data_IF_603869931359
#
_entry.id   IF_603869931359
#
_cell.length_a   1.000
_cell.length_b   1.000
_cell.length_c   1.000
_cell.angle_alpha   90.00
_cell.angle_beta   90.00
_cell.angle_gamma   90.00
#
_symmetry.space_group_name_H-M   'P 1'
#
loop_
_entity.id
_entity.type
_entity.pdbx_description
1 polymer ?
#
# COMPACT_ATOMS: atom_id res chain seq x y z
N UNK A 1 -8.62 14.86 23.40
CA UNK A 1 -8.02 15.55 23.02
C UNK A 1 -9.15 16.55 22.43
N UNK A 2 -9.62 17.63 23.21
CA UNK A 2 -11.18 18.32 22.50
C UNK A 2 -10.47 18.82 21.41
N UNK A 3 -10.95 18.61 20.33
CA UNK A 3 -10.88 19.45 19.21
C UNK A 3 -12.85 20.39 18.67
N UNK A 4 -11.97 22.12 18.72
CA UNK A 4 -13.33 22.39 18.47
C UNK A 4 -13.02 23.14 17.20
N UNK A 5 -13.66 23.35 15.92
CA UNK A 5 -12.93 23.72 15.10
C UNK A 5 -13.96 24.54 14.77
N UNK A 6 -13.92 25.59 14.48
CA UNK A 6 -14.63 26.95 13.85
C UNK A 6 -14.13 27.49 12.63
N UNK A 7 -14.54 27.09 11.64
CA UNK A 7 -14.12 27.90 10.02
C UNK A 7 -15.22 29.04 9.67
N UNK A 8 -15.01 30.57 10.35
CA UNK A 8 -15.98 31.36 9.83
C UNK A 8 -15.14 31.99 8.75
N UNK A 9 -16.11 31.98 7.33
CA UNK A 9 -15.88 32.79 5.93
C UNK A 9 -16.36 34.00 6.22
N UNK A 10 -16.49 34.92 5.66
CA UNK A 10 -17.13 36.68 4.85
C UNK A 10 -18.02 36.21 4.10
N UNK A 11 -19.50 36.47 5.07
CA UNK A 11 -20.74 36.35 4.12
C UNK A 11 -20.60 37.37 3.35
N UNK A 12 -20.73 36.79 1.68
CA UNK A 12 -20.69 37.36 0.99
C UNK A 12 -21.84 38.00 0.22
N UNK A 13 -22.10 39.27 0.09
CA UNK A 13 -23.44 39.72 -0.46
C UNK A 13 -23.59 40.33 -2.15
N UNK A 14 -22.91 39.44 -2.80
CA UNK A 14 -22.97 39.89 -4.38
C UNK A 14 -24.52 39.29 -4.76
N UNK A 15 -25.31 40.14 -5.80
CA UNK A 15 -25.65 39.83 -6.50
C UNK A 15 -26.40 38.40 -6.42
N UNK A 16 -25.64 37.76 -6.80
CA UNK A 16 -25.45 36.55 -7.67
C UNK A 16 -25.92 35.57 -6.03
N UNK A 17 -24.77 35.94 -5.12
CA UNK A 17 -24.58 35.55 -3.89
C UNK A 17 -26.28 35.66 -3.08
N UNK A 18 -26.75 36.76 -3.51
CA UNK A 18 -28.07 36.93 -2.80
C UNK A 18 -29.12 35.69 -3.47
N UNK A 19 -29.34 35.98 -4.72
CA UNK A 19 -30.40 35.27 -5.62
C UNK A 19 -30.17 33.74 -4.95
N UNK A 20 -28.97 32.93 -5.28
CA UNK A 20 -28.82 31.71 -4.64
C UNK A 20 -29.27 31.40 -3.36
N UNK A 21 -28.98 32.70 -2.19
CA UNK A 21 -29.56 32.33 -1.05
C UNK A 21 -31.22 32.17 -1.08
N UNK A 22 -31.79 33.17 -1.81
CA UNK A 22 -32.96 33.43 -2.00
C UNK A 22 -33.66 32.01 -2.94
N UNK A 23 -32.87 31.62 -4.24
CA UNK A 23 -33.70 30.47 -4.48
C UNK A 23 -33.56 28.97 -4.12
N UNK A 24 -32.67 28.85 -3.34
CA UNK A 24 -32.45 28.02 -2.42
C UNK A 24 -32.53 27.61 -0.58
N UNK A 25 -33.29 28.70 -0.75
CA UNK A 25 -33.65 29.21 0.55
C UNK A 25 -32.00 29.00 2.23
N UNK A 26 -31.12 29.16 1.67
CA UNK A 26 -29.98 29.48 2.35
C UNK A 26 -29.45 30.08 2.97
N UNK A 27 -29.44 30.13 4.08
CA UNK A 27 -28.92 31.45 5.15
C UNK A 27 -27.68 31.80 5.28
N UNK A 28 -26.80 31.18 5.00
CA UNK A 28 -25.31 31.71 4.67
C UNK A 28 -24.50 30.28 4.66
N UNK A 29 -23.37 30.16 3.56
CA UNK A 29 -22.46 29.11 3.92
C UNK A 29 -21.53 29.15 4.49
N UNK A 30 -21.47 29.99 5.64
CA UNK A 30 -20.29 31.18 5.87
C UNK A 30 -19.25 30.51 6.89
N UNK A 31 -20.14 29.84 8.10
CA UNK A 31 -20.14 29.26 9.34
C UNK A 31 -19.95 27.48 9.16
N UNK A 32 -18.88 26.81 9.41
CA UNK A 32 -18.94 25.43 9.47
C UNK A 32 -18.36 25.33 10.86
N UNK A 33 -19.11 24.46 12.10
CA UNK A 33 -18.62 24.37 13.38
C UNK A 33 -18.41 23.00 13.87
N UNK A 34 -17.29 22.28 14.09
CA UNK A 34 -17.46 21.06 14.44
C UNK A 34 -16.66 21.06 15.87
N UNK A 35 -17.60 20.15 16.87
CA UNK A 35 -16.94 19.70 18.21
C UNK A 35 -16.87 18.64 18.17
N UNK A 36 -15.41 18.11 18.38
CA UNK A 36 -14.91 16.66 18.50
C UNK A 36 -14.14 16.43 20.00
N UNK A 37 -14.48 15.46 20.84
CA UNK A 37 -14.00 14.80 21.44
C UNK A 37 -13.25 13.81 21.58
N UNK A 38 -11.84 13.69 20.83
CA UNK A 38 -10.99 12.69 20.22
C UNK A 38 -10.51 11.89 21.68
N UNK A 39 -10.90 11.55 22.72
CA UNK A 39 -10.23 11.21 23.61
C UNK A 39 -9.49 9.86 23.63
N UNK A 40 -7.99 9.99 23.10
CA UNK A 40 -7.31 8.66 22.98
C UNK A 40 -5.71 9.43 23.39
N UNK A 41 -5.43 9.95 24.44
CA UNK A 41 -4.24 10.62 25.19
C UNK A 41 -4.42 9.16 26.06
N UNK A 42 -4.78 8.35 26.50
CA UNK A 42 -4.71 7.07 27.40
C UNK A 42 -4.26 5.88 26.69
N UNK A 43 -4.79 6.06 25.46
CA UNK A 43 -4.25 4.86 24.58
C UNK A 43 -2.71 4.31 23.69
N UNK A 44 -2.21 3.18 24.28
CA UNK A 44 -1.45 2.97 23.48
C UNK A 44 -1.50 2.55 22.05
N UNK A 45 -1.18 3.61 20.80
CA UNK A 45 -1.71 3.71 19.59
C UNK A 45 -0.61 4.12 18.22
N UNK A 46 -0.78 3.06 17.22
CA UNK A 46 0.01 3.57 15.87
C UNK A 46 -0.85 4.32 14.83
N UNK A 47 -2.07 3.89 14.38
CA UNK A 47 -3.14 4.17 13.44
C UNK A 47 -4.20 5.00 14.16
N UNK A 48 -4.84 5.79 13.87
CA UNK A 48 -6.03 6.47 13.83
C UNK A 48 -6.49 6.96 12.79
N UNK A 49 -8.02 6.81 12.43
CA UNK A 49 -8.61 7.09 11.51
C UNK A 49 -9.81 7.97 11.33
N UNK A 50 -9.77 9.36 10.49
CA UNK A 50 -10.71 10.31 11.09
C UNK A 50 -11.34 10.08 9.46
N UNK A 51 -12.84 9.50 9.37
CA UNK A 51 -13.30 9.46 8.28
C UNK A 51 -14.93 10.17 8.49
N UNK A 52 -15.36 10.62 6.66
CA UNK A 52 -16.77 11.23 6.70
C UNK A 52 -16.72 11.73 5.46
N UNK A 53 -17.88 12.44 5.17
CA UNK A 53 -18.14 12.66 4.02
C UNK A 53 -17.21 14.01 4.05
N UNK A 54 -16.80 14.11 2.64
CA UNK A 54 -16.25 15.26 1.64
C UNK A 54 -16.58 16.71 2.39
N UNK A 55 -16.29 17.37 2.83
CA UNK A 55 -16.10 18.97 3.32
C UNK A 55 -16.99 18.49 5.00
N UNK A 56 -16.76 17.41 5.05
CA UNK A 56 -17.26 16.95 6.87
C UNK A 56 -16.30 17.90 8.14
N UNK A 57 -15.17 18.10 7.26
CA UNK A 57 -14.39 18.69 8.58
C UNK A 57 -13.22 18.05 8.88
N UNK A 58 -12.83 17.24 7.92
CA UNK A 58 -11.56 16.01 8.42
C UNK A 58 -10.38 16.91 8.44
N UNK A 59 -9.85 18.13 7.21
CA UNK A 59 -8.94 18.45 6.83
C UNK A 59 -8.54 19.17 8.58
N UNK A 60 -9.87 19.84 8.64
CA UNK A 60 -9.26 21.08 10.02
C UNK A 60 -9.43 20.33 11.30
N UNK A 61 -9.92 19.04 11.49
CA UNK A 61 -10.10 17.89 12.70
C UNK A 61 -8.08 17.75 12.68
N UNK A 62 -8.11 17.18 11.57
CA UNK A 62 -6.08 17.28 11.27
C UNK A 62 -5.27 17.80 11.50
N UNK A 63 -5.56 18.90 10.86
CA UNK A 63 -4.76 20.23 11.46
C UNK A 63 -4.75 21.27 13.23
N UNK A 64 -5.74 20.68 13.70
CA UNK A 64 -5.78 20.83 15.19
C UNK A 64 -5.22 19.75 15.74
N UNK A 65 -4.78 18.48 15.41
CA UNK A 65 -3.83 17.66 15.98
C UNK A 65 -2.70 17.69 16.47
N UNK A 66 -2.25 17.09 17.26
CA UNK A 66 -1.32 17.20 17.95
C UNK A 66 -0.53 18.73 18.33
N UNK A 67 -1.14 19.04 18.34
CA UNK A 67 -0.39 20.85 18.43
C UNK A 67 -0.76 21.59 17.65
N UNK A 68 -1.64 21.54 16.11
CA UNK A 68 -1.51 22.04 15.34
C UNK A 68 -0.21 21.59 14.20
N UNK A 69 -0.94 19.78 14.70
CA UNK A 69 0.35 19.24 13.16
C UNK A 69 0.79 19.88 12.01
N UNK A 70 1.28 19.60 11.00
CA UNK A 70 1.26 19.84 10.22
C UNK A 70 0.41 18.96 9.10
N UNK A 71 -0.49 18.49 8.42
CA UNK A 71 -0.96 17.75 7.42
C UNK A 71 0.44 17.41 6.40
N UNK A 72 0.70 16.04 6.61
CA UNK A 72 1.88 15.51 5.61
C UNK A 72 1.58 16.18 3.92
N UNK A 73 2.44 16.82 3.57
CA UNK A 73 2.87 16.90 1.94
C UNK A 73 4.28 16.65 1.37
N UNK A 74 3.92 15.72 0.53
CA UNK A 74 5.19 14.69 -0.43
C UNK A 74 5.89 16.13 -0.30
N UNK A 75 7.01 16.04 0.08
CA UNK A 75 8.21 17.27 -0.50
C UNK A 75 9.53 16.61 -1.02
N UNK A 76 10.00 17.29 -1.48
CA UNK A 76 11.66 16.45 -1.83
C UNK A 76 11.66 15.58 -2.83
N UNK A 77 10.57 15.52 -3.87
CA UNK A 77 10.41 15.22 -5.18
C UNK A 77 11.52 16.11 -5.79
N UNK A 78 12.69 15.62 -6.43
CA UNK A 78 13.23 16.65 -7.70
C UNK A 78 12.82 15.69 -8.95
N UNK A 79 12.66 16.68 -9.85
CA UNK A 79 11.94 15.93 -11.02
C UNK A 79 12.88 15.45 -12.04
N UNK A 80 14.23 15.83 -11.42
CA UNK A 80 15.40 15.36 -12.45
C UNK A 80 15.86 14.39 -11.97
N UNK A 81 15.55 13.48 -10.67
CA UNK A 81 16.25 12.80 -9.69
C UNK A 81 15.02 11.31 -9.87
N UNK A 82 15.62 10.39 -9.47
CA UNK A 82 14.92 8.76 -9.44
C UNK A 82 14.46 9.05 -8.07
N UNK A 83 13.03 8.65 -7.95
CA UNK A 83 12.57 8.37 -6.35
C UNK A 83 13.08 7.53 -5.46
N UNK A 84 14.15 6.82 -5.80
CA UNK A 84 15.09 5.89 -5.16
C UNK A 84 16.15 7.28 -4.22
N UNK A 85 16.32 7.88 -4.96
CA UNK A 85 17.36 8.82 -4.28
C UNK A 85 16.92 9.97 -4.04
N UNK A 86 15.73 10.20 -3.73
CA UNK A 86 14.24 11.54 -3.01
C UNK A 86 13.79 11.02 -1.88
N UNK A 87 13.78 10.01 -1.72
CA UNK A 87 12.77 8.83 -0.33
C UNK A 87 13.48 9.87 0.90
N UNK A 88 14.96 8.91 1.04
CA UNK A 88 15.77 9.14 2.09
C UNK A 88 16.99 9.51 1.63
N UNK A 89 17.89 10.88 1.10
CA UNK A 89 18.71 10.99 0.16
C UNK A 89 19.80 10.74 1.21
N UNK A 90 20.03 11.08 2.16
CA UNK A 90 21.01 10.64 3.03
C UNK A 90 20.43 8.99 3.92
N UNK A 91 19.66 8.29 3.57
CA UNK A 91 19.45 7.03 4.20
C UNK A 91 20.37 5.96 3.45
N UNK A 92 20.19 4.93 4.05
CA UNK A 92 20.51 3.42 3.70
C UNK A 92 20.12 2.96 2.54
N UNK A 93 20.85 2.49 1.85
CA UNK A 93 20.13 2.20 0.46
C UNK A 93 19.51 0.88 0.97
N UNK A 94 19.92 0.18 1.54
CA UNK A 94 18.80 -1.09 2.15
C UNK A 94 17.41 -0.81 2.36
N UNK A 95 17.57 0.54 4.00
CA UNK A 95 16.41 0.93 4.61
C UNK A 95 15.61 1.57 3.26
N UNK A 96 15.83 2.42 2.14
CA UNK A 96 15.29 3.00 1.13
C UNK A 96 14.12 1.60 0.23
N UNK A 97 14.81 0.91 -0.34
CA UNK A 97 14.83 -0.47 -1.16
C UNK A 97 13.90 -1.83 -0.02
N UNK A 98 14.07 -1.44 1.18
CA UNK A 98 13.20 -2.41 2.22
C UNK A 98 12.03 -1.71 2.54
N UNK A 99 11.81 -0.10 2.53
CA UNK A 99 10.61 0.83 2.68
C UNK A 99 9.51 0.84 1.34
N UNK A 100 10.34 0.95 -0.02
CA UNK A 100 9.82 0.97 -1.03
C UNK A 100 8.77 -0.45 -1.57
N UNK A 101 9.47 -2.03 -1.07
CA UNK A 101 9.13 -2.96 -1.69
C UNK A 101 8.21 -3.05 -0.30
N UNK A 102 7.95 -3.08 1.02
CA UNK A 102 7.21 -3.18 1.94
C UNK A 102 6.07 -2.36 2.18
N UNK A 103 5.90 -1.45 1.57
CA UNK A 103 4.61 -0.32 1.08
C UNK A 103 4.04 -0.76 -0.58
N UNK A 104 4.79 -1.92 -0.89
CA UNK A 104 3.97 -3.06 -2.22
C UNK A 104 4.55 -2.07 -3.64
N UNK A 105 5.63 -0.91 -3.69
CA UNK A 105 6.01 -0.62 -4.53
C UNK A 105 7.15 -1.81 -5.20
N UNK A 106 6.77 -2.58 -5.76
CA UNK A 106 8.30 -3.96 -5.99
C UNK A 106 8.90 -3.91 -7.08
N UNK A 107 7.83 -3.07 -8.27
CA UNK A 107 8.62 -2.52 -9.10
C UNK A 107 9.89 -1.81 -8.99
N UNK A 108 10.81 -2.36 -10.02
CA UNK A 108 12.11 -1.52 -9.95
C UNK A 108 12.25 -1.41 -10.75
N UNK A 109 11.92 -1.02 -11.95
CA UNK A 109 11.82 0.17 -13.11
C UNK A 109 11.25 1.31 -12.83
N UNK A 110 10.50 1.37 -11.65
CA UNK A 110 9.87 2.44 -10.96
C UNK A 110 10.70 3.22 -10.12
N UNK A 111 11.61 2.62 -9.75
CA UNK A 111 12.57 3.18 -8.57
C UNK A 111 13.22 4.22 -9.43
N UNK A 112 13.73 3.74 -10.55
CA UNK A 112 14.43 5.10 -11.62
C UNK A 112 13.93 5.66 -12.02
N UNK A 113 12.36 6.12 -11.69
CA UNK A 113 12.09 7.39 -12.42
C UNK A 113 11.97 8.33 -11.73
N UNK A 114 11.84 9.51 -12.13
CA UNK A 114 11.21 10.49 -11.61
C UNK A 114 9.40 10.60 -11.12
N UNK A 115 9.68 11.12 -9.81
CA UNK A 115 7.92 10.90 -9.17
C UNK A 115 7.00 11.22 -10.39
N UNK A 116 7.11 12.49 -10.70
CA UNK A 116 5.78 13.33 -11.63
C UNK A 116 5.95 12.46 -12.75
N UNK A 117 6.75 11.47 -13.60
CA UNK A 117 6.24 10.42 -14.18
C UNK A 117 5.82 8.87 -13.88
N UNK A 118 5.58 8.87 -12.39
CA UNK A 118 4.72 7.68 -11.95
C UNK A 118 3.47 7.46 -12.22
N UNK A 119 2.63 6.72 -12.23
CA UNK A 119 1.57 6.64 -12.39
C UNK A 119 0.67 6.70 -10.26
N UNK A 120 -0.08 7.26 -10.51
CA UNK A 120 -1.12 7.74 -9.59
C UNK A 120 -0.72 6.75 -8.15
N UNK A 121 -1.00 5.18 -8.77
CA UNK A 121 -0.76 3.97 -8.13
C UNK A 121 0.56 3.85 -7.30
N UNK A 122 2.22 4.17 -7.80
CA UNK A 122 3.42 4.13 -7.84
C UNK A 122 3.54 5.51 -7.21
N UNK A 123 3.03 6.85 -7.54
CA UNK A 123 3.30 7.92 -6.41
C UNK A 123 2.43 7.30 -4.78
N UNK A 124 1.27 7.21 -5.11
CA UNK A 124 0.64 6.88 -4.01
C UNK A 124 1.82 6.00 -2.77
N UNK A 125 2.13 4.40 -3.47
CA UNK A 125 3.14 3.70 -2.78
C UNK A 125 4.53 4.23 -2.30
N UNK A 126 5.06 5.69 -3.21
CA UNK A 126 6.11 6.19 -3.32
C UNK A 126 6.19 7.07 -1.75
N UNK A 127 5.30 7.68 -1.87
CA UNK A 127 4.69 8.89 -0.97
C UNK A 127 4.62 7.91 0.59
N UNK A 128 4.15 6.75 0.36
CA UNK A 128 4.04 6.18 1.45
C UNK A 128 5.24 5.50 1.84
N UNK A 129 6.01 5.07 1.32
CA UNK A 129 7.83 4.53 1.84
C UNK A 129 8.43 5.85 2.29
N UNK A 130 7.86 6.87 1.50
CA UNK A 130 8.71 7.81 2.14
C UNK A 130 8.14 8.53 3.88
N UNK A 131 6.83 8.10 3.70
CA UNK A 131 6.77 8.58 5.56
C UNK A 131 7.34 7.53 6.74
N UNK A 132 7.44 6.15 5.92
CA UNK A 132 7.92 4.74 6.74
C UNK A 132 9.50 5.56 6.70
N UNK A 133 10.39 6.14 5.46
CA UNK A 133 12.18 5.98 5.91
C UNK A 133 11.86 7.07 6.56
N UNK A 134 11.21 8.17 6.81
CA UNK A 134 11.30 9.35 7.42
C UNK A 134 11.02 9.33 8.79
N UNK A 135 10.07 8.43 9.23
CA UNK A 135 9.31 8.08 10.28
C UNK A 135 9.10 8.67 11.29
N UNK A 136 8.44 9.97 11.28
CA UNK A 136 8.62 10.79 12.18
C UNK A 136 7.70 10.48 13.28
N UNK A 137 7.35 11.08 14.47
CA UNK A 137 7.27 10.91 16.33
C UNK A 137 5.63 10.71 15.33
N UNK A 138 5.22 11.77 15.16
CA UNK A 138 3.43 11.91 14.48
C UNK A 138 3.60 12.35 12.81
N UNK A 139 2.44 12.06 12.53
CA UNK A 139 2.00 12.22 11.12
C UNK A 139 0.73 12.20 10.97
N UNK A 140 -0.23 12.90 9.64
CA UNK A 140 -1.28 13.58 9.46
C UNK A 140 -1.46 12.97 8.13
N UNK A 141 -1.76 12.40 7.66
CA UNK A 141 -1.87 12.32 6.00
C UNK A 141 -3.59 12.44 5.63
N UNK A 142 -3.44 13.19 4.56
CA UNK A 142 -5.05 13.61 4.14
C UNK A 142 -5.14 13.34 3.21
N UNK A 143 -6.67 13.24 2.50
CA UNK A 143 -7.09 12.58 0.95
C UNK A 143 -6.29 10.98 1.41
N UNK A 144 -6.01 10.03 1.96
CA UNK A 144 -5.58 9.17 2.21
C UNK A 144 -6.45 7.82 1.54
N UNK A 145 -6.05 7.10 0.18
CA UNK A 145 -6.51 7.03 -0.73
C UNK A 145 -7.44 7.76 -1.68
N UNK A 146 -7.82 8.24 -1.84
CA UNK A 146 -8.92 9.67 -2.68
C UNK A 146 -8.37 9.32 -4.18
N UNK A 147 -7.06 9.20 -4.58
CA UNK A 147 -6.67 9.13 -6.03
C UNK A 147 -6.55 8.14 -6.62
N UNK A 148 -6.29 7.38 -6.37
CA UNK A 148 -5.88 5.42 -6.55
C UNK A 148 -7.09 4.67 -6.83
N UNK A 149 -6.83 3.62 -7.59
CA UNK A 149 -8.17 3.01 -7.80
C UNK A 149 -7.72 1.30 -6.40
N UNK A 150 -9.14 1.07 -5.79
CA UNK A 150 -9.43 1.08 -4.69
C UNK A 150 -9.06 -0.62 -4.27
N UNK A 151 -8.28 -1.24 -5.50
CA UNK A 151 -7.53 -2.36 -5.58
C UNK A 151 -6.33 -2.08 -4.79
N UNK A 152 -4.98 -0.96 -5.26
CA UNK A 152 -4.05 -0.13 -4.96
C UNK A 152 -4.13 0.19 -3.51
N UNK A 153 -5.46 0.78 -3.49
CA UNK A 153 -5.67 1.33 -1.93
C UNK A 153 -5.37 0.56 -1.11
N UNK A 154 -6.75 -0.79 -0.80
CA UNK A 154 -6.72 -1.82 -0.95
C UNK A 154 -5.25 -2.19 -0.05
N UNK A 155 -4.60 -3.08 -1.10
CA UNK A 155 -2.96 -3.64 -0.52
C UNK A 155 -1.64 -2.40 -0.20
N UNK A 156 -2.47 -1.43 -0.53
CA UNK A 156 -1.30 -0.79 -0.67
C UNK A 156 -1.05 0.24 1.17
N UNK A 157 -2.60 0.05 2.01
CA UNK A 157 -3.03 0.48 3.08
C UNK A 157 -2.84 -0.66 3.35
N UNK A 158 -2.79 -1.18 3.31
CA UNK A 158 -2.47 -3.28 4.23
C UNK A 158 -1.35 -3.08 4.12
N UNK A 159 0.07 -2.70 3.37
CA UNK A 159 1.22 -3.13 2.74
C UNK A 159 1.50 -1.56 4.24
N UNK A 160 1.27 -0.35 4.39
CA UNK A 160 1.37 0.30 4.84
C UNK A 160 1.19 0.04 6.25
N UNK A 161 -0.13 -0.09 6.84
CA UNK A 161 -0.31 -0.46 8.75
C UNK A 161 1.09 -1.18 9.35
N UNK A 162 1.27 -2.45 8.56
CA UNK A 162 2.14 -3.57 8.54
C UNK A 162 3.66 -2.36 8.71
N UNK A 163 4.10 -1.82 7.81
CA UNK A 163 5.29 -1.13 7.95
C UNK A 163 5.46 -0.26 9.00
N UNK A 164 4.30 0.73 8.87
CA UNK A 164 4.47 1.93 10.49
C UNK A 164 4.05 1.59 11.58
N UNK A 165 2.98 0.51 11.69
CA UNK A 165 3.63 -0.49 13.12
C UNK A 165 4.62 -0.25 13.62
N UNK A 166 5.72 -0.64 12.72
CA UNK A 166 7.20 -1.01 13.13
C UNK A 166 7.99 0.14 13.25
N UNK A 167 7.82 1.53 12.99
CA UNK A 167 8.44 2.87 13.51
C UNK A 167 8.27 3.04 14.69
N UNK A 168 7.08 2.60 15.15
CA UNK A 168 6.58 3.24 16.75
C UNK A 168 5.79 4.61 16.33
N UNK A 169 5.79 5.25 15.78
CA UNK A 169 5.35 6.36 15.14
C UNK A 169 3.76 6.49 15.19
N UNK A 170 3.08 7.55 15.62
CA UNK A 170 1.41 7.92 15.55
C UNK A 170 1.06 8.26 14.21
N UNK A 171 0.32 7.94 13.35
CA UNK A 171 -0.05 8.22 11.71
C UNK A 171 -1.98 8.30 12.19
N UNK A 172 -2.26 9.52 12.00
CA UNK A 172 -3.85 9.74 11.33
C UNK A 172 -3.90 9.60 9.93
N UNK A 173 -4.76 9.05 9.38
CA UNK A 173 -5.46 9.20 8.08
C UNK A 173 -6.51 9.55 8.24
N UNK A 174 -7.13 10.52 7.46
CA UNK A 174 -7.95 11.51 6.82
C UNK A 174 -8.52 10.71 5.44
N UNK A 175 -9.53 10.44 5.72
CA UNK A 175 -10.28 9.60 4.45
C UNK A 175 -11.48 9.65 4.35
N UNK A 176 -12.50 10.05 2.73
CA UNK A 176 -14.08 9.65 2.61
C UNK A 176 -14.41 8.41 2.86
N UNK A 177 -13.32 7.34 2.33
CA UNK A 177 -14.02 6.04 2.01
C UNK A 177 -13.46 5.23 3.62
N UNK A 178 -14.95 4.61 3.99
CA UNK A 178 -14.64 3.71 5.03
C UNK A 178 -14.00 2.33 4.48
N UNK A 179 -14.25 2.34 3.69
CA UNK A 179 -13.62 0.47 3.54
C UNK A 179 -12.21 0.33 3.41
N UNK A 180 -11.51 1.89 3.53
CA UNK A 180 -10.50 1.32 4.10
C UNK A 180 -9.63 1.16 5.63
N UNK A 181 -10.92 1.56 6.74
CA UNK A 181 -10.85 0.83 8.04
C UNK A 181 -10.57 -0.73 7.97
N UNK A 182 -10.92 -1.65 7.56
CA UNK A 182 -10.38 -3.01 7.31
C UNK A 182 -9.26 -3.59 6.99
N UNK A 183 -8.52 -2.30 6.48
CA UNK A 183 -7.35 -2.48 5.41
C UNK A 183 -6.03 -1.87 6.33
N UNK A 184 -6.26 -0.61 6.68
CA UNK A 184 -5.18 -0.44 7.98
C UNK A 184 -5.35 -0.70 9.61
N UNK A 185 -6.53 -1.42 10.04
CA UNK A 185 -6.68 -1.98 11.06
C UNK A 185 -6.11 -0.81 12.36
N UNK A 186 -7.08 0.31 12.20
CA UNK A 186 -7.34 1.37 13.46
C UNK A 186 -6.95 1.01 14.26
N UNK A 187 -6.61 1.56 15.34
CA UNK A 187 -6.39 2.05 16.78
C UNK A 187 -7.64 2.44 17.36
N UNK A 188 -8.00 3.49 16.74
CA UNK A 188 -9.07 4.43 16.61
C UNK A 188 -10.19 4.81 15.33
N UNK A 189 -11.14 5.18 15.20
CA UNK A 189 -11.80 5.78 14.50
C UNK A 189 -13.14 6.65 15.18
N UNK A 190 -12.56 7.79 14.40
CA UNK A 190 -13.44 9.30 14.54
C UNK A 190 -13.73 9.66 13.49
N UNK A 191 -15.76 9.29 13.11
CA UNK A 191 -17.04 9.44 12.01
C UNK A 191 -17.49 10.79 12.39
N UNK A 192 -16.53 11.65 11.14
CA UNK A 192 -17.54 13.40 11.38
C UNK A 192 -18.94 13.03 11.01
N UNK A 193 -19.02 11.86 10.51
CA UNK A 193 -21.05 12.28 10.46
C UNK A 193 -21.53 11.77 11.05
N UNK A 194 -21.30 10.52 12.55
CA UNK A 194 -21.98 10.59 13.41
C UNK A 194 -21.37 11.40 14.82
N UNK A 195 -19.87 12.01 14.72
CA UNK A 195 -19.30 12.84 16.00
C UNK A 195 -18.83 11.52 16.98
N UNK A 196 -19.04 10.15 16.29
CA UNK A 196 -18.54 8.80 17.26
C UNK A 196 -17.39 8.50 17.33
N UNK A 197 -16.46 7.96 18.53
CA UNK A 197 -15.58 7.94 18.41
C UNK A 197 -15.13 6.43 18.82
N UNK A 198 -14.89 5.57 17.75
CA UNK A 198 -14.73 4.25 18.52
C UNK A 198 -13.30 3.70 18.67
N UNK A 199 -13.10 3.22 19.52
CA UNK A 199 -11.78 2.41 20.09
C UNK A 199 -11.55 1.16 20.53
N UNK A 200 -10.51 0.67 20.51
CA UNK A 200 -9.81 -0.55 19.99
C UNK A 200 -9.37 -0.92 18.25
N UNK A 201 -8.83 -1.92 18.68
CA UNK A 201 -8.48 -2.60 17.10
C UNK A 201 -9.54 -3.21 16.24
N UNK A 202 -9.74 -2.89 15.08
CA UNK A 202 -10.62 -3.44 14.19
C UNK A 202 -9.82 -4.46 13.64
N UNK A 203 -10.59 -5.38 13.62
CA UNK A 203 -9.30 -6.45 12.96
C UNK A 203 -9.86 -7.45 12.29
N UNK A 204 -10.22 -6.58 10.67
CA UNK A 204 -10.73 -7.44 9.67
C UNK A 204 -9.47 -7.26 8.70
N UNK A 205 -9.15 -8.17 8.19
CA UNK A 205 -7.77 -8.71 7.05
C UNK A 205 -8.88 -8.98 6.14
N UNK A 206 -8.38 -8.54 4.79
CA UNK A 206 -8.66 -8.69 3.50
C UNK A 206 -8.78 -10.36 3.54
N UNK A 207 -9.44 -11.03 3.29
CA UNK A 207 -9.39 -12.26 2.46
C UNK A 207 -9.64 -12.53 1.01
N UNK A 208 -8.57 -13.00 0.84
CA UNK A 208 -8.51 -13.92 -0.86
C UNK A 208 -8.05 -15.55 -0.69
N UNK A 209 -8.74 -15.77 -1.48
CA UNK A 209 -8.23 -17.29 -1.99
C UNK A 209 -7.17 -17.18 -3.47
N UNK A 210 -6.55 -17.69 -3.34
CA UNK A 210 -4.68 -17.59 -4.66
C UNK A 210 -4.86 -19.23 -5.06
N UNK A 211 -5.69 -19.13 -6.09
CA UNK A 211 -5.89 -20.36 -6.98
C UNK A 211 -3.91 -20.62 -7.82
N UNK A 212 -3.91 -22.07 -7.51
CA UNK A 212 -2.74 -21.69 -8.33
C UNK A 212 -2.38 -22.66 -10.02
N UNK A 213 -2.20 -22.67 -11.10
CA UNK A 213 -2.98 -23.44 -12.12
C UNK A 213 -0.76 -23.58 -12.39
N UNK A 214 -1.46 -24.97 -12.95
CA UNK A 214 0.15 -24.87 -13.58
C UNK A 214 -0.23 -24.79 -15.27
N UNK A 215 0.72 -24.02 -16.21
CA UNK A 215 -0.07 -23.33 -17.51
C UNK A 215 1.44 -23.49 -18.12
N UNK A 216 1.45 -22.87 -19.30
CA UNK A 216 2.27 -22.95 -20.32
C UNK A 216 2.95 -21.33 -20.70
N UNK A 217 3.82 -21.10 -21.57
CA UNK A 217 4.18 -19.49 -21.64
C UNK A 217 3.07 -18.50 -22.52
N UNK A 218 1.95 -19.18 -22.75
CA UNK A 218 1.06 -18.04 -23.05
C UNK A 218 0.49 -17.14 -22.26
N UNK A 219 0.45 -17.20 -20.94
CA UNK A 219 0.34 -15.88 -19.77
C UNK A 219 1.43 -15.09 -19.38
N UNK A 220 2.62 -15.44 -20.44
CA UNK A 220 4.25 -14.61 -20.09
C UNK A 220 3.51 -12.76 -20.49
N UNK A 221 3.29 -12.78 -21.83
CA UNK A 221 3.51 -11.55 -22.40
C UNK A 221 2.19 -10.95 -21.11
N UNK A 222 1.48 -11.34 -20.57
CA UNK A 222 0.40 -10.33 -19.47
C UNK A 222 1.49 -9.91 -18.72
N UNK A 223 2.73 -10.73 -18.28
CA UNK A 223 3.61 -10.63 -17.23
C UNK A 223 4.87 -9.98 -17.24
N UNK A 224 5.29 -10.01 -19.11
CA UNK A 224 6.35 -9.65 -19.56
C UNK A 224 6.71 -7.95 -19.28
N UNK A 225 5.71 -7.14 -19.24
CA UNK A 225 5.86 -5.72 -19.25
C UNK A 225 6.34 -5.06 -17.43
N UNK A 226 6.03 -6.43 -16.34
CA UNK A 226 6.30 -6.13 -14.78
C UNK A 226 7.77 -6.55 -14.81
N UNK A 227 7.82 -7.36 -15.47
CA UNK A 227 9.65 -8.05 -14.45
C UNK A 227 10.57 -6.79 -15.65
N UNK A 228 11.61 -6.61 -14.57
CA UNK A 228 12.51 -5.94 -14.61
C UNK A 228 13.97 -6.44 -15.63
N UNK A 229 13.89 -7.39 -16.01
CA UNK A 229 14.92 -8.05 -16.93
C UNK A 229 14.23 -8.52 -17.62
N UNK A 230 14.75 -8.21 -19.15
CA UNK A 230 15.50 -8.69 -20.60
C UNK A 230 15.47 -9.78 -20.69
N UNK A 231 15.37 -11.39 -20.73
CA UNK A 231 15.86 -12.39 -20.65
C UNK A 231 14.95 -13.30 -21.83
N UNK A 232 15.80 -13.74 -22.30
CA UNK A 232 15.24 -15.11 -23.67
C UNK A 232 14.50 -16.00 -22.95
N UNK A 233 13.63 -16.51 -23.93
CA UNK A 233 12.71 -17.80 -23.24
C UNK A 233 12.89 -18.68 -22.84
N UNK A 234 12.69 -19.13 -21.57
CA UNK A 234 13.14 -20.47 -20.50
C UNK A 234 13.01 -21.73 -21.30
N UNK A 235 14.06 -22.11 -21.27
CA UNK A 235 14.21 -23.61 -21.95
C UNK A 235 13.54 -25.13 -21.18
N UNK A 236 13.02 -25.66 -21.55
CA UNK A 236 12.21 -26.93 -20.85
C UNK A 236 11.52 -26.60 -19.16
N UNK A 237 11.10 -25.33 -19.50
CA UNK A 237 10.11 -24.40 -17.68
C UNK A 237 8.82 -25.02 -17.84
N UNK A 238 8.37 -25.59 -16.78
CA UNK A 238 6.99 -25.79 -16.76
C UNK A 238 6.67 -24.41 -15.79
N UNK A 239 5.54 -23.49 -16.32
CA UNK A 239 4.96 -22.15 -15.63
C UNK A 239 3.97 -22.28 -14.96
N UNK A 240 3.50 -21.04 -13.79
CA UNK A 240 2.71 -21.25 -13.14
C UNK A 240 1.88 -19.86 -13.03
N UNK A 241 0.72 -20.02 -12.89
CA UNK A 241 -0.22 -18.86 -12.93
C UNK A 241 -0.79 -18.97 -11.43
N UNK A 242 -1.14 -18.07 -10.50
CA UNK A 242 -1.90 -17.55 -9.83
C UNK A 242 -2.90 -16.46 -10.14
N UNK A 243 -4.20 -17.21 -9.90
CA UNK A 243 -5.58 -16.14 -9.83
C UNK A 243 -6.18 -16.13 -8.44
N UNK A 244 -6.91 -14.82 -8.80
CA UNK A 244 -7.72 -14.29 -7.93
C UNK A 244 -9.02 -14.37 -8.17
N UNK A 245 -10.31 -14.96 -7.82
CA UNK A 245 -11.47 -14.42 -8.65
C UNK A 245 -11.48 -14.99 -10.21
N UNK A 246 -10.60 -15.90 -10.35
CA UNK A 246 -10.36 -15.73 -11.77
C UNK A 246 -9.18 -15.32 -12.79
N UNK A 247 -9.04 -14.00 -12.32
CA UNK A 247 -8.39 -12.87 -12.76
C UNK A 247 -6.56 -13.61 -12.37
N UNK A 248 -5.57 -13.52 -13.79
CA UNK A 248 -4.46 -13.68 -13.42
C UNK A 248 -3.23 -12.96 -12.49
N UNK A 249 -2.82 -12.75 -11.29
CA UNK A 249 -2.14 -12.00 -10.74
C UNK A 249 -0.98 -12.41 -10.04
N UNK A 250 -0.37 -13.78 -10.19
CA UNK A 250 0.96 -13.73 -10.63
C UNK A 250 1.45 -14.80 -11.49
N UNK A 251 2.91 -14.73 -11.70
CA UNK A 251 3.58 -15.76 -13.01
C UNK A 251 4.29 -16.36 -12.40
N UNK A 252 5.36 -17.59 -12.24
CA UNK A 252 6.72 -17.90 -12.10
C UNK A 252 7.11 -19.28 -12.73
N UNK A 253 7.94 -18.92 -13.24
CA UNK A 253 8.68 -20.28 -14.49
C UNK A 253 9.36 -21.13 -13.27
N UNK A 254 9.01 -22.82 -13.72
CA UNK A 254 9.89 -23.74 -12.87
C UNK A 254 10.78 -24.03 -13.95
N UNK A 255 11.80 -23.95 -13.68
CA UNK A 255 13.06 -25.03 -14.98
C UNK A 255 14.02 -26.10 -14.33
N UNK A 256 14.45 -27.48 -14.65
CA UNK A 256 15.61 -28.12 -14.24
C UNK A 256 16.96 -27.36 -13.90
N UNK A 257 17.88 -28.00 -13.22
CA UNK A 257 18.53 -27.13 -12.67
C UNK A 257 19.86 -28.69 -12.64
N UNK A 258 20.57 -29.15 -13.67
CA UNK A 258 21.12 -30.41 -13.88
C UNK A 258 22.17 -30.86 -13.40
N UNK A 259 22.75 -29.54 -12.55
CA UNK A 259 24.03 -29.63 -11.92
C UNK A 259 23.98 -29.96 -10.59
N UNK A 260 22.90 -29.37 -10.28
CA UNK A 260 22.46 -29.57 -8.95
C UNK A 260 21.35 -30.64 -8.20
N UNK A 261 20.88 -31.32 -9.52
CA UNK A 261 19.75 -32.48 -9.56
C UNK A 261 18.50 -31.92 -8.84
N UNK A 262 18.25 -30.90 -8.97
CA UNK A 262 16.96 -29.89 -8.48
C UNK A 262 16.52 -29.03 -9.75
N UNK A 263 15.11 -27.98 -8.98
CA UNK A 263 14.78 -27.33 -9.94
C UNK A 263 14.86 -25.83 -9.52
N UNK A 264 15.12 -24.75 -10.69
CA UNK A 264 15.26 -23.23 -10.21
C UNK A 264 13.62 -22.83 -10.41
N UNK A 265 12.94 -22.12 -9.61
CA UNK A 265 12.25 -20.94 -9.70
C UNK A 265 12.73 -19.45 -10.15
N UNK A 266 12.13 -19.09 -10.98
CA UNK A 266 12.93 -17.98 -11.61
C UNK A 266 11.29 -17.23 -12.02
N UNK A 267 12.17 -16.02 -12.73
CA UNK A 267 11.02 -15.07 -13.23
C UNK A 267 9.53 -14.75 -12.65
N UNK A 268 9.17 -14.80 -11.54
CA UNK A 268 8.30 -14.64 -10.50
C UNK A 268 7.92 -13.00 -10.70
N UNK A 269 6.89 -12.66 -11.49
CA UNK A 269 6.24 -11.51 -11.44
C UNK A 269 4.58 -11.41 -10.71
N UNK A 270 4.58 -10.12 -9.63
CA UNK A 270 3.06 -9.85 -9.06
C UNK A 270 2.57 -8.78 -9.56
N UNK A 271 1.46 -9.06 -10.63
CA UNK A 271 1.02 -7.76 -10.99
C UNK A 271 0.88 -6.47 -9.67
N UNK A 272 1.16 -5.46 -10.45
CA UNK A 272 1.23 -4.16 -9.19
C UNK A 272 0.30 -3.59 -8.14
N UNK A 273 -1.35 -4.31 -8.72
CA UNK A 273 -2.03 -3.90 -8.06
C UNK A 273 -2.07 -4.80 -6.78
N UNK A 274 -1.85 -6.29 -6.63
CA UNK A 274 -1.17 -7.21 -5.77
C UNK A 274 0.13 -6.76 -5.01
N UNK A 275 0.93 -6.51 -5.52
CA UNK A 275 2.18 -6.21 -4.98
C UNK A 275 1.70 -5.48 -2.95
N UNK A 276 2.45 -6.18 -2.09
CA UNK A 276 2.18 -5.79 -0.77
C UNK A 276 1.46 -6.71 0.18
N UNK A 277 0.46 -7.64 -0.94
CA UNK A 277 -1.21 -8.37 -0.14
C UNK A 277 0.08 -9.55 0.52
N UNK A 278 1.12 -9.68 0.07
CA UNK A 278 1.99 -11.63 0.41
C UNK A 278 1.61 -12.08 -0.48
N UNK A 279 1.00 -11.73 -1.50
CA UNK A 279 0.18 -12.87 -2.72
C UNK A 279 2.15 -13.79 -2.96
N UNK A 280 2.84 -12.82 -3.68
CA UNK A 280 4.00 -13.50 -4.73
C UNK A 280 5.01 -14.90 -3.28
N UNK A 281 4.99 -13.94 -2.39
CA UNK A 281 5.76 -15.31 -1.08
C UNK A 281 4.78 -16.48 -1.27
N UNK A 282 3.45 -16.27 -0.45
CA UNK A 282 2.84 -17.41 -0.77
C UNK A 282 2.52 -18.22 -2.03
N UNK A 283 2.28 -17.79 -3.47
CA UNK A 283 2.88 -18.30 -4.84
C UNK A 283 3.99 -18.99 -4.70
N UNK A 284 5.19 -18.27 -4.54
CA UNK A 284 6.84 -18.87 -4.39
C UNK A 284 6.78 -19.83 -4.17
N UNK A 285 6.31 -19.98 -2.36
CA UNK A 285 6.03 -21.33 -1.49
C UNK A 285 5.44 -22.63 -1.93
N UNK A 286 4.14 -22.58 -2.25
CA UNK A 286 3.00 -23.01 -2.40
C UNK A 286 3.70 -23.62 -3.75
N UNK A 287 4.54 -23.06 -5.36
CA UNK A 287 4.94 -23.97 -6.40
C UNK A 287 5.71 -24.47 -5.78
N UNK A 288 6.88 -24.27 -5.07
CA UNK A 288 8.50 -24.71 -4.47
C UNK A 288 7.88 -26.01 -3.98
N UNK A 289 6.71 -25.78 -2.81
CA UNK A 289 6.21 -27.12 -2.22
C UNK A 289 5.40 -28.51 -3.52
N UNK A 290 5.51 -27.91 -4.51
CA UNK A 290 4.96 -28.80 -5.53
C UNK A 290 5.84 -29.73 -5.32
N UNK A 291 7.20 -29.54 -5.80
CA UNK A 291 8.19 -29.93 -6.60
C UNK A 291 8.76 -30.55 -5.49
N UNK A 292 8.85 -30.46 -3.96
CA UNK A 292 9.40 -30.38 -3.50
C UNK A 292 8.69 -31.80 -2.57
N UNK A 293 6.89 -31.24 -3.14
CA UNK A 293 6.53 -33.38 -2.43
C UNK A 293 6.77 -33.95 -4.02
N UNK A 294 7.22 -34.01 -5.00
CA UNK A 294 7.03 -34.69 -6.12
C UNK A 294 5.80 -34.71 -7.15
N UNK A 295 5.09 -33.75 -7.02
CA UNK A 295 4.16 -33.26 -7.37
C UNK A 295 4.24 -32.12 -8.79
N UNK A 296 5.43 -31.91 -8.93
CA UNK A 296 5.74 -31.52 -10.01
C UNK A 296 5.85 -32.08 -11.34
N UNK A 297 6.37 -31.39 -12.40
CA UNK A 297 6.65 -31.52 -14.19
C UNK A 297 6.87 -32.93 -14.12
N UNK A 298 8.17 -33.58 -13.13
CA UNK A 298 8.95 -34.58 -12.76
C UNK A 298 8.21 -35.79 -12.06
N UNK A 299 6.99 -35.85 -11.53
CA UNK A 299 5.83 -36.66 -10.97
C UNK A 299 7.16 -37.68 -9.71
N UNK A 300 6.57 -37.76 -8.65
CA UNK A 300 6.92 -39.09 -8.24
C UNK A 300 8.28 -38.39 -7.37
N UNK A 301 8.99 -37.87 -8.22
CA UNK A 301 10.34 -36.93 -7.61
C UNK A 301 10.44 -36.25 -6.83
N UNK A 302 10.93 -36.23 -5.85
CA UNK A 302 11.39 -34.89 -4.68
C UNK A 302 12.56 -33.85 -5.18
N UNK A 303 12.19 -32.59 -5.46
CA UNK A 303 13.49 -32.01 -6.06
C UNK A 303 13.69 -30.77 -5.22
N UNK A 304 14.97 -30.79 -4.47
CA UNK A 304 15.24 -29.39 -4.31
C UNK A 304 14.71 -28.22 -5.06
N UNK A 305 14.31 -27.51 -4.74
CA UNK A 305 13.54 -25.72 -5.28
C UNK A 305 15.13 -24.99 -5.27
N UNK A 306 15.70 -24.23 -5.86
CA UNK A 306 16.77 -23.04 -5.82
C UNK A 306 15.88 -21.86 -6.54
N UNK A 307 15.58 -20.64 -5.67
CA UNK A 307 15.53 -19.77 -6.07
C UNK A 307 16.24 -18.38 -5.96
N UNK A 308 17.38 -17.14 -6.38
CA UNK A 308 17.60 -16.22 -6.64
C UNK A 308 16.94 -15.25 -7.00
N UNK A 309 17.17 -14.34 -6.27
CA UNK A 309 16.39 -12.88 -6.26
C UNK A 309 17.84 -12.14 -6.05
N UNK A 310 17.32 -10.90 -6.43
CA UNK A 310 18.37 -9.32 -6.18
C UNK A 310 17.35 -8.33 -5.19
N UNK A 311 16.00 -8.75 -5.22
CA UNK A 311 15.00 -7.65 -5.06
C UNK A 311 15.02 -7.33 -3.46
N UNK A 312 15.29 -6.88 -2.53
CA UNK A 312 15.82 -6.58 -0.99
C UNK A 312 14.84 -7.32 0.26
N UNK A 313 13.56 -6.69 -0.32
CA UNK A 313 12.78 -7.03 0.18
C UNK A 313 11.81 -8.69 0.27
N UNK A 314 12.25 -9.09 -1.09
CA UNK A 314 11.77 -10.65 -1.28
C UNK A 314 13.10 -11.32 -0.51
N UNK A 315 14.71 -10.99 -0.69
CA UNK A 315 15.58 -11.82 0.08
C UNK A 315 15.06 -11.67 1.71
N UNK A 316 15.43 -10.40 2.47
CA UNK A 316 14.90 -10.05 3.65
C UNK A 316 13.76 -11.05 4.35
N UNK A 317 12.86 -10.97 3.61
CA UNK A 317 11.37 -12.42 3.77
C UNK A 317 11.78 -13.48 3.18
N UNK A 318 12.91 -14.19 2.47
CA UNK A 318 12.99 -15.53 2.41
C UNK A 318 13.87 -15.87 3.71
N UNK A 319 15.20 -15.02 3.69
CA UNK A 319 16.33 -15.28 4.93
C UNK A 319 15.27 -15.39 6.19
N UNK A 320 14.17 -14.73 6.10
CA UNK A 320 13.63 -14.97 7.79
C UNK A 320 12.86 -15.82 7.66
N UNK A 321 12.43 -16.82 6.73
CA UNK A 321 11.08 -17.94 6.68
C UNK A 321 12.26 -18.93 6.88
N UNK A 322 11.55 -20.11 7.98
CA UNK A 322 11.62 -21.04 8.26
C UNK A 322 11.99 -22.34 7.14
N UNK A 323 10.96 -21.90 6.02
CA UNK A 323 11.01 -22.73 5.17
C UNK A 323 12.06 -22.54 4.09
N UNK A 324 13.18 -21.86 3.92
CA UNK A 324 13.89 -21.66 3.30
C UNK A 324 15.30 -21.55 3.95
#
# INVERSE_FOLDING_TARGET
>A
MKISVNNNCTDYNSYRAARVKSLFNADSGANFNIDADIAVDDLDWSIGVVVGPSGSGKTSIGKQMFGGGKIYEPQGWDKDKPIIDCIAPQGDFNDVTAALSAVGLGSVPAWLRPYHVLSNGEKFRADLAKIVCEAPESVIVDEFTSVVDRQIAKFGALAFQKSWRRTGGKCVLLSCHYDILDWVEPDWVFDTATGKLERGRLRQRPKFDLEIHETDKSYWPLFEPHYYLKLPSMIAATYYVGTVDGVPVCHLGVSPRLELNGMRASRMVVMPEWQGAGVGSRFLDAVCELQVRGEGRYGDRVKAVYFHTSHPGLCAGLRRSKKW
#
